data_IF_059815236962
#
_entry.id   IF_059815236962
#
_cell.length_a   1.000
_cell.length_b   1.000
_cell.length_c   1.000
_cell.angle_alpha   90.00
_cell.angle_beta   90.00
_cell.angle_gamma   90.00
#
_symmetry.space_group_name_H-M   'P 1'
#
loop_
_entity.id
_entity.type
_entity.pdbx_description
1 polymer ?
#
# COMPACT_ATOMS: atom_id res chain seq x y z
N UNK A 1 4.20 18.85 -1.46
CA UNK A 1 3.63 17.71 -2.21
C UNK A 1 2.58 18.46 -2.87
N UNK A 2 2.44 17.94 -3.77
CA UNK A 2 1.05 18.21 -4.69
C UNK A 2 0.66 17.67 -5.09
N UNK A 3 -0.33 17.37 -4.28
CA UNK A 3 -1.70 16.16 -4.81
C UNK A 3 -2.21 16.22 -5.61
N UNK A 4 -2.10 15.28 -6.58
CA UNK A 4 -2.52 14.57 -8.25
C UNK A 4 -4.18 14.56 -7.92
N UNK A 5 -5.40 15.71 -8.14
CA UNK A 5 -6.34 15.47 -8.52
C UNK A 5 -6.62 14.60 -9.32
N UNK A 6 -6.96 13.37 -9.63
CA UNK A 6 -7.33 12.53 -10.53
C UNK A 6 -8.71 12.64 -11.22
N UNK A 7 -9.15 12.96 -12.46
CA UNK A 7 -10.34 12.97 -12.75
C UNK A 7 -10.54 11.36 -13.04
N UNK A 8 -11.94 11.21 -12.59
CA UNK A 8 -12.80 9.98 -12.83
C UNK A 8 -12.10 9.58 -14.26
N UNK A 9 -12.31 10.02 -14.95
CA UNK A 9 -12.68 9.62 -16.34
C UNK A 9 -11.23 9.31 -16.76
N UNK A 10 -10.23 9.68 -15.90
CA UNK A 10 -8.75 9.08 -16.12
C UNK A 10 -8.19 8.29 -15.48
N UNK A 11 -9.06 8.53 -13.99
CA UNK A 11 -8.55 6.87 -13.40
C UNK A 11 -9.23 5.31 -13.93
N UNK A 12 -10.44 5.52 -14.38
CA UNK A 12 -10.93 4.25 -15.18
C UNK A 12 -10.39 4.34 -16.73
N UNK A 13 -9.39 5.09 -17.20
CA UNK A 13 -8.69 5.00 -18.33
C UNK A 13 -7.41 4.30 -18.14
N UNK A 14 -6.62 4.68 -16.97
CA UNK A 14 -5.46 3.87 -16.17
C UNK A 14 -5.91 2.86 -15.66
N UNK A 15 -7.06 2.52 -14.82
CA UNK A 15 -7.20 1.10 -14.45
C UNK A 15 -7.58 0.08 -15.55
N UNK A 16 -8.37 0.78 -17.05
CA UNK A 16 -8.00 -0.08 -18.32
C UNK A 16 -6.85 -0.58 -18.71
N UNK A 17 -5.83 0.34 -19.09
CA UNK A 17 -4.75 0.07 -19.38
C UNK A 17 -3.98 -1.06 -18.57
N UNK A 18 -4.09 -0.90 -17.12
CA UNK A 18 -3.20 -1.49 -16.49
C UNK A 18 -3.95 -2.61 -16.18
N UNK A 19 -5.09 -2.94 -15.93
CA UNK A 19 -5.80 -4.51 -16.42
C UNK A 19 -5.31 -5.21 -17.74
N UNK A 20 -5.42 -4.04 -18.80
CA UNK A 20 -4.81 -4.89 -20.37
C UNK A 20 -3.56 -5.11 -20.18
N UNK A 21 -2.28 -4.11 -19.85
CA UNK A 21 -1.15 -5.05 -19.79
C UNK A 21 -0.92 -5.74 -18.54
N UNK A 22 -1.36 -6.09 -17.65
CA UNK A 22 -1.25 -7.63 -16.94
C UNK A 22 -2.08 -8.68 -17.33
N UNK A 23 -2.69 -8.85 -18.39
CA UNK A 23 -3.62 -9.25 -19.21
C UNK A 23 -4.95 -9.86 -18.23
N UNK A 24 -4.95 -8.72 -17.17
CA UNK A 24 -6.49 -9.42 -16.33
C UNK A 24 -7.83 -9.51 -16.99
N UNK A 25 -8.52 -10.81 -17.17
CA UNK A 25 -9.46 -11.21 -17.96
C UNK A 25 -10.63 -11.12 -17.49
N UNK A 26 -10.75 -11.70 -15.81
CA UNK A 26 -11.35 -12.30 -15.04
C UNK A 26 -11.62 -11.82 -13.80
N UNK A 27 -12.30 -11.94 -12.50
CA UNK A 27 -11.77 -12.18 -11.67
C UNK A 27 -12.11 -10.46 -10.78
N UNK A 28 -11.59 -10.14 -9.82
CA UNK A 28 -11.23 -9.07 -8.88
C UNK A 28 -11.38 -7.67 -9.39
N UNK A 29 -10.48 -7.97 -10.21
CA UNK A 29 -10.10 -6.31 -10.94
C UNK A 29 -11.10 -6.04 -12.37
N UNK A 30 -11.47 -6.92 -13.22
CA UNK A 30 -13.04 -6.49 -13.72
C UNK A 30 -14.15 -5.78 -13.23
N UNK A 31 -14.51 -6.38 -11.90
CA UNK A 31 -15.11 -6.71 -10.77
C UNK A 31 -15.01 -4.95 -10.12
N UNK A 32 -13.78 -4.31 -10.07
CA UNK A 32 -13.56 -3.04 -9.53
C UNK A 32 -13.76 -2.26 -10.66
N UNK A 33 -13.72 -2.82 -12.25
CA UNK A 33 -13.78 -1.70 -13.12
C UNK A 33 -15.54 -1.64 -13.04
N UNK A 34 -16.24 -2.09 -13.39
CA UNK A 34 -17.93 -2.34 -13.01
C UNK A 34 -18.63 -1.48 -12.07
N UNK A 35 -17.92 -1.87 -11.21
CA UNK A 35 -18.40 -1.05 -9.55
C UNK A 35 -18.16 0.28 -9.85
N UNK A 36 -16.75 0.37 -10.22
CA UNK A 36 -16.51 2.23 -10.42
C UNK A 36 -17.06 2.92 -11.85
N UNK A 37 -17.73 2.32 -12.45
CA UNK A 37 -18.63 2.49 -13.94
C UNK A 37 -19.50 3.10 -12.71
N UNK A 38 -20.16 2.08 -12.23
CA UNK A 38 -21.41 2.37 -11.21
C UNK A 38 -21.26 3.17 -10.50
N UNK A 39 -20.52 3.28 -9.29
CA UNK A 39 -20.07 4.47 -8.78
C UNK A 39 -20.77 5.87 -9.18
N UNK A 40 -20.15 5.87 -10.45
CA UNK A 40 -20.19 7.34 -11.19
C UNK A 40 -21.24 7.74 -12.17
N UNK A 41 -22.27 6.67 -12.31
CA UNK A 41 -23.53 6.64 -12.78
C UNK A 41 -24.74 6.87 -11.99
N UNK A 42 -24.79 5.96 -10.94
CA UNK A 42 -25.67 6.19 -9.43
C UNK A 42 -25.58 7.13 -8.77
N UNK A 43 -26.82 7.99 -8.83
CA UNK A 43 -26.98 8.68 -7.37
C UNK A 43 -27.33 8.59 -5.86
N UNK A 44 -27.15 7.17 -5.96
CA UNK A 44 -26.83 6.32 -4.43
C UNK A 44 -25.76 5.61 -4.38
N UNK A 45 -24.27 6.10 -3.85
CA UNK A 45 -23.40 5.38 -3.53
C UNK A 45 -23.48 4.69 -2.56
N UNK A 46 -22.59 3.21 -2.35
CA UNK A 46 -22.78 2.74 -1.25
C UNK A 46 -21.09 2.76 -0.88
N UNK A 47 -20.86 1.91 0.29
CA UNK A 47 -19.72 2.24 1.04
C UNK A 47 -18.59 1.31 0.35
N UNK A 48 -19.02 -0.15 -0.63
CA UNK A 48 -18.37 -0.98 -1.60
C UNK A 48 -17.92 -0.07 -2.56
N UNK A 49 -18.85 0.44 -3.07
CA UNK A 49 -18.45 1.70 -4.23
C UNK A 49 -16.89 2.64 -3.90
N UNK A 50 -17.15 3.09 -2.35
CA UNK A 50 -16.12 4.09 -2.47
C UNK A 50 -14.86 3.51 -1.95
N UNK A 51 -14.82 2.10 -1.14
CA UNK A 51 -13.59 1.41 -1.02
C UNK A 51 -12.84 0.35 -2.14
N UNK A 52 -13.92 0.27 -3.05
CA UNK A 52 -13.35 -0.24 -4.83
C UNK A 52 -12.85 0.76 -5.13
N UNK A 53 -12.98 1.57 -5.35
CA UNK A 53 -12.50 2.62 -6.21
C UNK A 53 -11.17 2.90 -5.55
N UNK A 54 -11.08 3.09 -3.87
CA UNK A 54 -10.05 3.26 -3.22
C UNK A 54 -8.74 1.96 -3.73
N UNK A 55 -9.63 0.82 -3.33
CA UNK A 55 -9.11 -0.67 -3.93
C UNK A 55 -8.07 -0.32 -5.48
N UNK A 56 -9.40 0.07 -6.63
CA UNK A 56 -8.48 -0.23 -7.74
C UNK A 56 -7.43 0.61 -7.87
N UNK A 57 -6.65 1.81 -7.27
CA UNK A 57 -5.95 2.57 -7.42
C UNK A 57 -4.23 1.31 -7.06
N UNK A 58 -4.36 0.44 -5.94
CA UNK A 58 -3.83 -0.76 -6.67
C UNK A 58 -2.96 -1.03 -7.72
N UNK A 59 -3.90 -1.83 -8.65
CA UNK A 59 -3.56 -1.75 -10.14
C UNK A 59 -3.13 -1.06 -10.73
N UNK A 60 -3.29 0.51 -10.84
CA UNK A 60 -3.00 1.75 -11.60
C UNK A 60 -1.47 1.80 -10.87
N UNK A 61 -1.25 1.73 -9.83
CA UNK A 61 0.13 1.96 -9.34
C UNK A 61 1.02 0.67 -9.41
N UNK A 62 0.58 -0.81 -9.35
CA UNK A 62 1.91 -1.51 -9.77
C UNK A 62 1.63 -1.47 -11.27
N UNK A 63 0.81 -1.21 -11.68
CA UNK A 63 1.37 -0.77 -13.36
C UNK A 63 1.88 0.28 -13.28
N UNK A 64 2.24 1.21 -13.34
CA UNK A 64 3.23 2.28 -13.21
C UNK A 64 4.66 1.90 -12.65
N UNK A 65 4.46 1.50 -11.12
CA UNK A 65 5.84 0.70 -11.08
C UNK A 65 6.87 0.04 -11.66
N UNK A 66 5.51 -1.36 -12.46
CA UNK A 66 6.33 -2.36 -13.29
C UNK A 66 6.33 -2.55 -14.64
N UNK A 67 5.70 -1.39 -15.23
CA UNK A 67 6.02 -0.90 -16.44
C UNK A 67 7.05 -0.73 -17.41
N UNK A 68 8.27 -0.62 -17.00
CA UNK A 68 9.34 0.00 -17.27
C UNK A 68 10.20 -1.27 -16.91
N UNK A 69 9.96 -2.14 -15.81
CA UNK A 69 11.01 -2.83 -14.99
C UNK A 69 10.55 -4.30 -15.02
N UNK A 70 10.01 -4.51 -15.33
CA UNK A 70 8.81 -6.33 -15.49
C UNK A 70 9.62 -6.74 -16.11
N UNK A 71 10.18 -6.65 -17.81
CA UNK A 71 10.93 -7.36 -18.50
C UNK A 71 12.47 -8.04 -17.68
N UNK A 72 13.02 -7.32 -16.61
CA UNK A 72 13.82 -7.80 -16.12
C UNK A 72 14.15 -9.27 -15.19
N UNK A 73 12.41 -9.53 -14.93
CA UNK A 73 11.92 -10.57 -14.01
C UNK A 73 11.07 -11.42 -14.41
N UNK A 74 11.74 -12.37 -14.64
CA UNK A 74 11.21 -13.47 -16.17
C UNK A 74 9.80 -14.16 -14.90
N UNK A 75 8.66 -14.02 -15.63
CA UNK A 75 7.52 -14.68 -14.92
C UNK A 75 6.75 -13.95 -13.90
N UNK A 76 7.45 -12.81 -13.48
CA UNK A 76 6.54 -11.69 -12.60
C UNK A 76 5.32 -11.18 -13.07
N UNK A 77 5.17 -10.73 -14.00
CA UNK A 77 3.59 -10.10 -14.90
C UNK A 77 3.06 -10.86 -14.80
N UNK A 78 3.21 -12.76 -14.95
CA UNK A 78 2.58 -13.67 -14.80
C UNK A 78 1.38 -13.74 -13.32
N UNK A 79 2.78 -13.88 -12.14
CA UNK A 79 2.38 -13.31 -10.66
C UNK A 79 1.47 -12.61 -10.78
N UNK A 80 1.98 -11.14 -10.88
CA UNK A 80 1.24 -10.18 -10.57
C UNK A 80 -0.25 -10.18 -11.22
N UNK A 81 -0.42 -10.94 -12.18
CA UNK A 81 -1.51 -11.05 -13.16
C UNK A 81 -2.75 -11.86 -11.66
N UNK A 82 -1.93 -13.31 -11.67
CA UNK A 82 -2.53 -14.17 -10.95
C UNK A 82 -3.04 -13.30 -9.53
N UNK A 83 -2.41 -12.74 -8.49
CA UNK A 83 -2.65 -12.13 -7.27
C UNK A 83 -3.72 -10.84 -7.89
N UNK A 84 -3.94 -10.65 -8.74
CA UNK A 84 -4.92 -9.14 -9.30
C UNK A 84 -6.07 -9.72 -9.88
N UNK A 85 -6.32 -11.57 -10.35
CA UNK A 85 -7.44 -12.01 -10.49
C UNK A 85 -8.33 -12.75 -9.00
N UNK A 86 -7.29 -12.99 -8.28
CA UNK A 86 -7.83 -14.08 -7.18
C UNK A 86 -7.97 -13.00 -5.96
N UNK A 87 -8.50 -13.74 -4.97
CA UNK A 87 -8.59 -12.86 -3.63
C UNK A 87 -9.70 -12.15 -3.32
N UNK A 88 -10.15 -11.73 -2.54
CA UNK A 88 -11.77 -11.16 -2.04
C UNK A 88 -11.55 -9.39 -2.71
N UNK A 89 -12.52 -8.99 -2.57
CA UNK A 89 -12.55 -7.76 -3.21
C UNK A 89 -12.34 -6.65 -2.75
N UNK A 90 -13.18 -6.71 -1.19
CA UNK A 90 -12.28 -5.74 -0.43
C UNK A 90 -11.65 -6.61 0.79
N UNK A 91 -10.22 -5.42 1.01
CA UNK A 91 -9.33 -5.77 1.98
C UNK A 91 -9.81 -6.63 3.27
N UNK A 92 -11.13 -5.56 3.61
CA UNK A 92 -11.93 -5.82 5.15
C UNK A 92 -12.76 -7.32 4.76
N UNK A 93 -12.79 -8.06 3.71
CA UNK A 93 -13.32 -8.98 3.67
C UNK A 93 -12.10 -10.60 3.78
N UNK A 94 -10.96 -10.07 3.65
CA UNK A 94 -10.13 -11.03 4.08
C UNK A 94 -9.79 -11.64 5.59
N UNK A 95 -10.32 -10.71 6.51
CA UNK A 95 -10.67 -10.80 8.01
C UNK A 95 -11.17 -12.20 8.23
N UNK A 96 -12.55 -12.51 7.19
CA UNK A 96 -13.48 -13.41 7.36
C UNK A 96 -12.65 -14.87 6.49
N UNK A 97 -11.66 -14.80 5.65
CA UNK A 97 -11.45 -15.70 4.90
C UNK A 97 -10.03 -15.94 5.05
N UNK A 98 -9.27 -16.80 5.47
CA UNK A 98 -8.08 -16.77 5.70
C UNK A 98 -7.12 -17.64 4.59
N UNK A 99 -7.76 -18.58 3.97
CA UNK A 99 -7.23 -19.48 2.86
C UNK A 99 -7.35 -18.35 1.68
N UNK A 100 -7.58 -17.80 1.18
CA UNK A 100 -7.37 -16.93 0.05
C UNK A 100 -6.70 -15.61 0.09
N UNK A 101 -5.90 -15.63 1.14
CA UNK A 101 -5.61 -14.28 1.14
C UNK A 101 -4.06 -13.73 0.77
N UNK A 102 -3.21 -14.74 1.06
CA UNK A 102 -1.63 -14.88 -0.20
C UNK A 102 -1.66 -13.94 -1.08
N UNK A 103 -2.79 -13.95 -1.91
CA UNK A 103 -2.35 -13.47 -3.16
C UNK A 103 -2.28 -11.82 -3.15
N UNK A 104 -2.65 -10.83 -1.63
CA UNK A 104 -2.54 -9.67 -1.83
C UNK A 104 -1.17 -9.54 -0.72
N UNK A 105 -0.54 -10.70 -0.46
CA UNK A 105 0.24 -10.67 0.75
C UNK A 105 1.34 -10.65 -0.44
N UNK A 106 1.71 -11.08 -1.10
CA UNK A 106 2.10 -11.36 -2.78
C UNK A 106 2.17 -9.74 -3.29
N UNK A 107 0.64 -9.67 -3.42
CA UNK A 107 0.98 -7.87 -4.18
C UNK A 107 1.54 -6.95 -3.06
N UNK A 108 1.84 -7.07 -1.89
CA UNK A 108 2.49 -6.29 -1.31
C UNK A 108 4.21 -6.18 -1.21
N UNK A 109 4.77 -6.99 -1.57
CA UNK A 109 6.00 -7.46 -1.56
C UNK A 109 6.12 -7.04 -3.44
N UNK A 110 5.25 -6.97 -4.13
CA UNK A 110 5.57 -6.32 -5.44
C UNK A 110 5.70 -5.23 -5.72
N UNK A 111 4.29 -4.69 -4.34
CA UNK A 111 4.18 -3.02 -4.63
C UNK A 111 5.68 -2.14 -3.87
N UNK A 112 6.06 -3.17 -2.78
CA UNK A 112 7.59 -2.67 -2.19
C UNK A 112 8.19 -2.71 -2.89
N UNK A 113 8.88 -3.87 -3.86
CA UNK A 113 10.02 -4.01 -4.68
C UNK A 113 9.90 -3.28 -5.95
N UNK A 114 8.43 -2.92 -6.66
CA UNK A 114 8.46 -1.56 -7.87
C UNK A 114 8.37 -0.10 -6.80
N UNK A 115 8.52 0.23 -5.59
CA UNK A 115 8.46 1.47 -5.31
C UNK A 115 10.30 1.58 -4.94
N UNK A 116 11.00 0.45 -4.23
CA UNK A 116 12.68 0.21 -4.63
C UNK A 116 13.49 0.12 -5.64
N UNK A 117 12.95 -0.49 -6.79
CA UNK A 117 13.35 -0.33 -8.51
C UNK A 117 12.98 1.32 -8.60
N UNK A 118 11.99 1.89 -8.53
CA UNK A 118 11.67 3.23 -8.89
C UNK A 118 12.47 3.92 -7.95
N UNK A 119 13.02 3.69 -6.88
CA UNK A 119 13.89 4.56 -6.10
C UNK A 119 15.62 4.33 -6.33
N UNK A 120 15.56 3.74 -7.54
CA UNK A 120 17.12 3.17 -7.59
C UNK A 120 17.59 2.01 -6.64
N UNK A 121 17.24 1.67 -5.58
CA UNK A 121 17.41 0.27 -5.44
C UNK A 121 17.61 -0.63 -6.22
N UNK A 122 18.60 -1.45 -6.12
CA UNK A 122 19.13 -2.54 -7.00
C UNK A 122 18.73 -3.68 -6.69
N UNK A 123 16.94 -3.78 -6.81
CA UNK A 123 16.40 -5.41 -6.72
C UNK A 123 16.94 -6.04 -7.54
N UNK A 124 16.95 -7.51 -6.76
CA UNK A 124 17.45 -8.73 -7.30
C UNK A 124 16.55 -10.22 -7.57
N UNK A 125 15.56 -9.94 -6.43
CA UNK A 125 14.88 -10.63 -6.06
C UNK A 125 13.43 -10.36 -6.01
N UNK A 126 12.37 -11.05 -6.20
CA UNK A 126 10.97 -10.57 -5.62
C UNK A 126 10.28 -11.79 -5.78
N UNK A 127 9.66 -12.03 -4.52
CA UNK A 127 8.97 -13.62 -4.29
C UNK A 127 9.59 -14.69 -4.79
N UNK A 128 10.71 -15.01 -5.09
CA UNK A 128 11.77 -15.71 -5.45
C UNK A 128 12.24 -15.91 -6.93
N UNK A 129 11.20 -14.65 -7.45
CA UNK A 129 11.57 -14.67 -9.07
C UNK A 129 12.85 -13.32 -9.27
N UNK A 130 13.83 -14.06 -9.93
CA UNK A 130 15.11 -13.50 -10.18
C UNK A 130 14.88 -12.66 -11.13
N UNK A 131 16.04 -11.52 -11.00
CA UNK A 131 16.33 -10.74 -12.18
C UNK A 131 17.17 -11.12 -13.34
N UNK A 132 17.20 -11.06 -14.24
CA UNK A 132 18.01 -11.86 -15.73
C UNK A 132 19.61 -11.41 -14.89
N UNK A 133 20.16 -12.26 -15.10
CA UNK A 133 21.86 -12.16 -15.36
C UNK A 133 22.28 -12.14 -13.30
N UNK A 134 20.96 -12.98 -12.58
CA UNK A 134 21.51 -12.99 -11.21
C UNK A 134 21.13 -14.34 -11.18
N UNK A 135 22.07 -14.62 -9.99
CA UNK A 135 21.68 -16.47 -9.23
C UNK A 135 20.47 -16.47 -8.21
N UNK A 136 20.20 -17.53 -8.70
CA UNK A 136 18.60 -17.87 -7.51
C UNK A 136 19.50 -17.82 -6.39
N UNK A 137 18.56 -17.15 -4.97
CA UNK A 137 18.88 -16.84 -3.86
C UNK A 137 17.73 -17.44 -3.01
N UNK A 138 18.05 -18.39 -2.38
CA UNK A 138 16.72 -18.94 -1.73
C UNK A 138 16.00 -18.09 -0.68
N UNK A 139 14.59 -17.67 -0.33
CA UNK A 139 13.45 -17.90 0.63
C UNK A 139 13.43 -16.54 0.91
N UNK A 140 13.90 -15.27 0.58
CA UNK A 140 13.28 -13.91 0.98
C UNK A 140 12.56 -13.04 0.14
N UNK A 141 11.14 -12.19 0.77
CA UNK A 141 10.52 -11.95 -0.47
C UNK A 141 10.98 -10.63 -1.11
N UNK A 142 11.84 -10.34 -1.13
CA UNK A 142 12.69 -8.97 -1.45
C UNK A 142 14.19 -9.42 -1.46
N UNK A 143 14.93 -9.58 -2.49
CA UNK A 143 16.57 -9.17 -2.25
C UNK A 143 16.93 -8.15 -2.61
N UNK A 144 17.85 -7.02 -2.49
CA UNK A 144 18.66 -6.22 -3.04
C UNK A 144 19.98 -5.90 -2.51
N UNK A 145 20.87 -5.33 -3.37
CA UNK A 145 22.27 -5.03 -3.20
C UNK A 145 22.33 -3.73 -2.58
N UNK A 146 23.06 -3.85 -1.16
CA UNK A 146 23.36 -2.42 -0.95
C UNK A 146 24.98 -2.40 -0.62
N UNK A 147 25.53 -1.24 -0.82
CA UNK A 147 27.62 -1.68 -0.27
C UNK A 147 27.98 -2.85 -0.86
N UNK A 148 27.45 -3.20 -1.86
CA UNK A 148 28.06 -4.74 -2.40
C UNK A 148 27.41 -5.59 -1.80
N UNK A 149 26.98 -5.85 -0.99
CA UNK A 149 26.07 -7.43 -0.07
C UNK A 149 24.99 -7.27 -0.21
N UNK A 150 24.00 -8.27 -0.43
CA UNK A 150 22.70 -8.69 -0.35
C UNK A 150 22.05 -8.51 1.16
N UNK A 151 20.69 -7.88 0.61
CA UNK A 151 20.11 -7.37 2.15
C UNK A 151 18.51 -7.56 1.95
N UNK A 152 18.31 -8.35 2.74
CA UNK A 152 17.19 -9.36 2.48
C UNK A 152 15.28 -8.15 3.09
N UNK A 153 14.45 -8.18 2.81
CA UNK A 153 13.25 -8.03 3.34
C UNK A 153 12.57 -8.68 3.37
N UNK A 154 11.77 -8.60 4.52
CA UNK A 154 11.02 -9.85 4.80
C UNK A 154 9.31 -9.01 4.90
N UNK A 155 8.77 -9.82 3.80
CA UNK A 155 7.02 -8.87 4.04
C UNK A 155 5.98 -9.41 4.99
N UNK A 156 5.33 -9.15 5.98
CA UNK A 156 4.40 -9.48 6.55
C UNK A 156 3.33 -8.77 6.39
N UNK A 157 2.10 -9.06 6.56
CA UNK A 157 0.68 -8.44 6.36
C UNK A 157 -0.46 -8.72 7.36
N UNK A 158 -0.10 -8.72 8.67
CA UNK A 158 -1.13 -8.92 9.85
C UNK A 158 -2.48 -8.39 9.50
N UNK A 159 -3.20 -9.75 9.50
CA UNK A 159 -4.89 -9.21 9.58
C UNK A 159 -5.62 -8.84 10.43
N UNK A 160 -5.02 -9.10 11.46
CA UNK A 160 -5.87 -7.93 12.57
C UNK A 160 -4.45 -7.59 14.07
N UNK A 161 -4.41 -6.60 14.74
CA UNK A 161 -3.58 -5.99 15.54
C UNK A 161 -2.97 -7.26 16.81
N UNK A 162 -3.75 -8.44 17.10
CA UNK A 162 -3.25 -9.13 17.82
C UNK A 162 -2.72 -10.63 17.32
N UNK A 163 -2.22 -10.37 15.85
CA UNK A 163 -1.20 -11.12 15.30
C UNK A 163 0.27 -10.40 15.01
N UNK A 164 -0.28 -8.97 15.09
CA UNK A 164 1.25 -8.41 14.65
C UNK A 164 2.34 -9.05 15.43
N UNK A 165 2.84 -9.30 16.62
CA UNK A 165 3.84 -9.67 17.68
C UNK A 165 3.85 -11.24 16.60
N UNK A 166 3.32 -11.43 16.72
CA UNK A 166 3.56 -12.86 15.93
C UNK A 166 4.20 -13.15 14.77
N UNK A 167 3.70 -12.06 13.78
CA UNK A 167 3.86 -12.12 12.34
C UNK A 167 5.61 -11.59 12.67
N UNK A 168 5.96 -10.66 13.02
CA UNK A 168 7.25 -9.86 13.63
C UNK A 168 8.10 -10.94 13.59
N UNK A 169 7.40 -11.97 14.61
CA UNK A 169 8.75 -13.10 14.83
C UNK A 169 8.64 -14.27 14.31
N UNK A 170 7.68 -14.17 13.49
CA UNK A 170 8.39 -15.07 12.28
C UNK A 170 9.46 -14.64 11.22
N UNK A 171 8.82 -13.44 10.97
CA UNK A 171 9.82 -12.68 9.52
C UNK A 171 11.08 -12.63 10.85
N UNK A 172 11.35 -12.27 12.00
CA UNK A 172 12.88 -12.46 12.34
C UNK A 172 13.54 -13.88 12.21
N UNK A 173 12.83 -14.74 12.51
CA UNK A 173 13.05 -16.50 12.26
C UNK A 173 13.84 -16.17 10.94
N UNK A 174 13.09 -15.51 10.15
CA UNK A 174 13.53 -15.77 8.24
C UNK A 174 14.99 -15.45 8.08
N UNK A 175 14.37 -14.05 9.15
CA UNK A 175 15.67 -13.33 8.23
C UNK A 175 17.02 -13.87 9.14
N UNK A 176 17.37 -14.12 10.47
CA UNK A 176 18.03 -14.94 11.71
C UNK A 176 18.87 -15.87 10.33
N UNK A 177 17.81 -16.93 9.94
CA UNK A 177 18.18 -18.26 8.90
C UNK A 177 19.17 -17.95 8.51
N UNK A 178 18.69 -16.80 7.08
CA UNK A 178 19.59 -16.09 5.89
C UNK A 178 20.47 -15.35 6.76
N UNK A 179 20.66 -14.79 7.40
CA UNK A 179 22.16 -14.11 8.57
C UNK A 179 23.16 -15.05 8.42
N UNK A 180 23.28 -16.11 8.79
CA UNK A 180 24.12 -17.38 9.20
C UNK A 180 25.13 -17.15 7.85
N UNK A 181 24.29 -16.41 6.53
CA UNK A 181 24.96 -16.49 5.37
C UNK A 181 25.39 -14.93 5.18
N UNK A 182 25.65 -14.21 6.10
CA UNK A 182 26.10 -12.76 6.48
C UNK A 182 25.23 -11.76 5.93
N UNK A 183 23.78 -12.21 5.90
CA UNK A 183 22.85 -11.39 5.00
C UNK A 183 22.52 -10.69 6.37
N UNK A 184 21.95 -8.79 5.82
CA UNK A 184 20.77 -8.21 6.82
C UNK A 184 19.47 -8.22 6.60
N UNK A 185 18.84 -7.94 7.59
CA UNK A 185 18.01 -7.93 6.80
C UNK A 185 16.80 -6.63 7.93
N UNK A 186 16.08 -6.18 7.21
CA UNK A 186 14.47 -5.39 7.15
C UNK A 186 13.25 -6.31 7.58
N UNK A 187 12.19 -5.76 7.95
CA UNK A 187 11.09 -6.44 8.31
C UNK A 187 10.23 -4.89 7.45
N UNK A 188 9.19 -5.36 6.83
CA UNK A 188 8.09 -4.42 6.28
C UNK A 188 7.15 -5.22 6.43
N UNK A 189 6.13 -4.30 7.49
CA UNK A 189 4.67 -5.08 7.84
C UNK A 189 3.47 -4.12 7.20
N UNK A 190 2.78 -4.25 6.29
CA UNK A 190 1.87 -3.57 5.96
C UNK A 190 0.65 -3.80 7.33
N UNK A 191 0.52 -2.57 7.10
CA UNK A 191 -0.30 -2.40 8.82
C UNK A 191 -2.05 -1.94 8.55
N UNK A 192 -2.20 -2.02 6.77
CA UNK A 192 -3.80 -1.01 6.79
C UNK A 192 -5.03 -1.84 6.96
N UNK A 193 -4.54 -3.03 7.32
CA UNK A 193 -5.90 -4.12 7.51
C UNK A 193 -6.31 -3.64 9.00
N UNK A 194 -5.05 -3.31 9.94
CA UNK A 194 -5.43 -3.93 11.50
C UNK A 194 -5.44 -2.38 12.11
N UNK A 195 -5.21 -1.16 11.22
CA UNK A 195 -4.74 0.18 11.80
C UNK A 195 -6.41 0.69 11.81
N UNK A 196 -6.95 0.57 11.49
CA UNK A 196 -8.46 1.52 11.54
C UNK A 196 -9.52 -0.12 12.54
N UNK A 197 -8.59 -1.13 13.17
CA UNK A 197 -9.29 -1.76 14.67
C UNK A 197 -8.66 -1.11 15.71
N UNK A 198 -7.77 -0.06 15.91
CA UNK A 198 -7.14 0.50 16.77
C UNK A 198 -8.05 1.89 17.19
N UNK A 199 -9.31 1.60 16.52
CA UNK A 199 -10.72 2.53 16.53
C UNK A 199 -9.91 4.59 16.80
N UNK A 200 -9.47 4.66 15.31
CA UNK A 200 -9.00 5.97 15.09
C UNK A 200 -10.06 6.26 13.72
N UNK A 201 -10.82 6.88 14.29
CA UNK A 201 -11.69 7.50 12.89
C UNK A 201 -10.21 8.97 12.50
N UNK A 202 -9.61 7.98 10.95
CA UNK A 202 -8.74 8.86 10.24
C UNK A 202 -9.86 9.99 9.99
N UNK A 203 -10.13 11.25 10.26
CA UNK A 203 -10.65 11.97 9.90
C UNK A 203 -9.85 13.48 10.68
N UNK A 204 -9.81 14.72 9.76
CA UNK A 204 -8.47 15.30 10.10
C UNK A 204 -9.24 16.58 9.26
N UNK A 205 -8.98 17.58 9.76
CA UNK A 205 -9.24 19.11 9.19
C UNK A 205 -7.91 19.52 8.25
N UNK A 206 -6.79 18.60 8.56
CA UNK A 206 -6.02 18.83 7.04
C UNK A 206 -5.33 17.41 6.60
N UNK A 207 -4.59 17.45 5.64
CA UNK A 207 -3.10 16.59 5.36
C UNK A 207 -2.22 16.56 6.63
N UNK A 208 -1.79 17.64 7.12
CA UNK A 208 -0.59 17.65 8.43
C UNK A 208 -1.53 17.01 9.24
N UNK A 209 -1.93 17.32 9.69
CA UNK A 209 -3.29 16.87 11.06
C UNK A 209 -3.21 14.89 10.54
N UNK A 210 -4.00 14.91 9.68
CA UNK A 210 -3.60 13.28 9.51
C UNK A 210 -2.65 12.39 8.94
N UNK A 211 -1.50 13.29 9.08
CA UNK A 211 -0.53 12.39 9.26
C UNK A 211 0.06 12.49 10.42
N UNK A 212 -0.06 13.37 11.32
CA UNK A 212 0.37 13.10 12.82
C UNK A 212 -0.38 12.28 13.48
N UNK A 213 -1.93 12.22 13.34
CA UNK A 213 -2.32 10.96 14.08
C UNK A 213 -2.18 9.50 13.58
N UNK A 214 -1.64 9.05 11.95
CA UNK A 214 -0.85 8.19 11.88
C UNK A 214 0.62 7.82 12.56
N UNK A 215 0.94 8.66 12.68
CA UNK A 215 2.33 8.86 13.02
C UNK A 215 2.01 8.41 14.49
N UNK A 216 0.97 8.90 15.11
CA UNK A 216 1.39 8.85 16.72
C UNK A 216 0.97 7.10 16.84
N UNK A 217 -0.04 7.24 15.80
CA UNK A 217 -0.15 5.32 16.60
C UNK A 217 0.79 4.53 16.16
N UNK A 218 1.20 4.94 14.66
CA UNK A 218 2.67 4.32 14.85
C UNK A 218 3.77 4.40 15.50
N UNK A 219 3.86 5.31 16.76
CA UNK A 219 4.62 5.45 17.88
C UNK A 219 4.11 4.54 19.22
N UNK A 220 3.11 4.67 19.16
CA UNK A 220 2.27 4.27 20.72
C UNK A 220 2.61 2.89 20.51
N UNK A 221 1.18 2.83 19.56
CA UNK A 221 0.63 1.04 19.68
C UNK A 221 1.49 0.65 18.85
N UNK A 222 2.25 0.58 18.01
CA UNK A 222 3.03 -0.29 16.68
C UNK A 222 4.67 -0.26 16.80
N UNK A 223 5.69 0.77 17.32
CA UNK A 223 6.90 0.82 17.35
C UNK A 223 7.21 -0.27 18.77
N UNK A 224 6.39 0.42 20.19
CA UNK A 224 6.64 -0.97 21.47
C UNK A 224 6.38 -2.07 21.12
N UNK A 225 5.89 -2.72 19.91
CA UNK A 225 5.53 -3.85 19.30
C UNK A 225 6.97 -4.93 18.95
N UNK A 226 7.29 -3.37 18.00
CA UNK A 226 8.11 -4.07 16.95
C UNK A 226 9.96 -3.81 17.85
N UNK A 227 9.83 -2.76 18.29
CA UNK A 227 11.36 -2.55 18.72
C UNK A 227 12.00 -2.98 19.35
N UNK A 228 11.40 -4.18 19.87
CA UNK A 228 12.14 -5.20 21.14
C UNK A 228 12.34 -6.15 20.44
N UNK A 229 11.84 -6.21 19.02
CA UNK A 229 12.98 -7.63 17.92
C UNK A 229 13.60 -6.86 17.33
N UNK A 230 14.14 -5.95 17.22
CA UNK A 230 15.02 -4.90 16.17
C UNK A 230 16.56 -5.82 17.23
N UNK A 231 17.21 -6.46 16.29
CA UNK A 231 18.68 -6.80 16.88
C UNK A 231 19.99 -6.84 15.75
N UNK A 232 21.04 -7.47 15.90
CA UNK A 232 22.06 -7.39 14.87
C UNK A 232 21.69 -7.89 13.58
N UNK A 233 20.68 -9.10 13.14
CA UNK A 233 20.28 -9.56 12.13
C UNK A 233 18.95 -8.63 11.62
N UNK A 234 18.16 -8.01 12.02
CA UNK A 234 17.13 -7.09 11.86
C UNK A 234 17.54 -5.70 12.03
N UNK A 235 17.83 -5.09 10.92
CA UNK A 235 18.27 -3.74 11.13
C UNK A 235 17.47 -2.92 11.18
N UNK A 236 15.95 -2.63 10.92
CA UNK A 236 15.10 -2.01 11.03
C UNK A 236 13.30 -2.28 10.67
N UNK A 237 12.26 -2.05 11.00
CA UNK A 237 11.29 -2.20 10.54
C UNK A 237 10.50 -0.76 9.99
N UNK A 238 10.13 -1.24 8.80
CA UNK A 238 9.36 -0.53 7.88
C UNK A 238 7.33 -0.77 8.12
N UNK A 239 7.38 0.38 8.25
CA UNK A 239 5.75 -0.08 8.99
C UNK A 239 4.92 0.60 7.72
N UNK A 240 4.16 0.10 6.80
CA UNK A 240 3.55 0.84 6.07
C UNK A 240 1.92 0.71 6.13
N UNK A 241 1.15 1.83 5.72
CA UNK A 241 0.08 1.75 5.78
C UNK A 241 -0.62 2.59 4.59
N UNK A 242 -1.56 1.80 3.65
CA UNK A 242 -2.71 2.58 3.20
C UNK A 242 -4.52 2.58 3.95
N UNK A 243 -4.44 3.63 3.91
CA UNK A 243 -6.10 4.09 4.18
C UNK A 243 -6.66 5.04 3.65
N UNK A 244 -8.34 4.83 3.77
CA UNK A 244 -8.97 6.16 3.34
C UNK A 244 -9.21 6.78 4.54
N UNK A 245 -9.26 8.26 4.25
CA UNK A 245 -9.51 9.12 5.00
C UNK A 245 -10.18 10.44 4.35
N UNK A 246 -10.87 11.06 5.91
CA UNK A 246 -11.53 11.93 5.66
C UNK A 246 -10.92 12.99 5.77
N UNK A 247 -10.41 13.97 4.99
CA UNK A 247 -9.94 15.63 5.25
C UNK A 247 -11.20 16.70 5.10
N UNK A 248 -11.10 17.75 6.31
CA UNK A 248 -11.86 18.91 5.37
C UNK A 248 -11.15 19.60 4.28
N UNK A 249 -11.58 20.91 3.60
CA UNK A 249 -11.25 21.11 2.11
C UNK A 249 -11.85 22.83 2.39
N UNK A 250 -11.49 23.59 2.99
CA UNK A 250 -11.56 25.31 2.73
C UNK A 250 -11.73 25.61 1.41
N UNK A 251 -12.99 25.61 0.67
CA UNK A 251 -13.02 26.16 -0.67
C UNK A 251 -13.56 27.64 -0.23
N UNK A 252 -12.01 28.40 -0.81
CA UNK A 252 -12.92 30.04 -0.76
C UNK A 252 -13.62 29.86 -1.97
N UNK A 253 -14.66 31.16 -1.64
CA UNK A 253 -15.78 31.19 -2.54
C UNK A 253 -15.81 31.67 -3.43
N UNK A 254 -14.80 31.85 -4.75
CA UNK A 254 -14.85 32.19 -5.87
C UNK A 254 -15.80 31.51 -6.71
N UNK A 255 -16.43 30.43 -6.09
CA UNK A 255 -17.29 29.90 -7.11
C UNK A 255 -18.99 29.37 -6.61
N UNK A 256 -19.03 30.04 -5.31
CA UNK A 256 -20.64 30.11 -4.87
C UNK A 256 -21.14 31.75 -5.46
N UNK A 257 -22.44 30.90 -5.46
CA UNK A 257 -23.92 32.29 -5.85
C UNK A 257 -23.67 33.16 -5.16
N UNK A 258 -23.50 32.97 -3.55
CA UNK A 258 -23.68 33.76 -2.42
C UNK A 258 -22.25 33.96 -1.65
N UNK A 259 -21.38 33.98 -2.12
CA UNK A 259 -19.64 34.49 -1.68
C UNK A 259 -19.50 33.70 -0.13
N UNK A 260 -20.36 32.73 0.26
CA UNK A 260 -19.82 32.19 1.43
C UNK A 260 -18.72 31.16 1.28
N UNK A 261 -17.62 31.01 2.08
CA UNK A 261 -17.11 30.23 2.79
C UNK A 261 -17.43 28.79 2.71
N UNK A 262 -17.30 27.64 2.06
CA UNK A 262 -18.31 26.23 3.17
C UNK A 262 -17.05 25.11 3.30
N UNK A 263 -16.96 24.16 3.95
CA UNK A 263 -16.22 23.02 4.06
C UNK A 263 -16.93 22.35 3.64
N UNK A 264 -15.96 21.09 3.04
CA UNK A 264 -16.82 20.17 1.76
C UNK A 264 -15.69 19.16 2.87
N UNK A 265 -15.85 17.85 3.20
CA UNK A 265 -15.12 16.71 3.30
C UNK A 265 -14.87 15.97 2.22
N UNK A 266 -13.50 15.68 2.25
CA UNK A 266 -13.20 14.66 0.72
C UNK A 266 -12.48 13.61 1.36
N UNK A 267 -12.56 12.20 0.50
CA UNK A 267 -12.05 11.32 0.68
C UNK A 267 -10.48 11.03 0.42
N UNK A 268 -9.86 10.71 0.74
CA UNK A 268 -8.35 10.28 0.30
C UNK A 268 -7.71 9.35 0.57
N UNK A 269 -7.15 8.35 0.03
CA UNK A 269 -6.32 7.58 -0.66
C UNK A 269 -4.86 8.12 0.26
N UNK A 270 -4.32 7.70 1.95
CA UNK A 270 -3.35 8.23 2.03
C UNK A 270 -2.59 6.79 2.13
N UNK A 271 -1.04 7.19 1.71
CA UNK A 271 0.07 6.15 1.83
C UNK A 271 0.95 6.84 2.96
N UNK A 272 1.43 5.65 3.89
CA UNK A 272 2.67 6.36 4.21
C UNK A 272 3.42 5.23 4.64
N UNK A 273 4.78 5.77 4.25
CA UNK A 273 6.19 5.04 5.28
C UNK A 273 6.53 5.20 6.47
N UNK A 274 6.59 4.38 7.61
CA UNK A 274 7.35 4.84 8.83
C UNK A 274 8.48 3.74 9.17
N UNK A 275 9.89 4.26 9.24
CA UNK A 275 10.92 3.31 9.42
C UNK A 275 11.52 3.47 11.17
N UNK A 276 11.27 2.42 11.67
CA UNK A 276 11.75 1.96 13.14
C UNK A 276 13.14 1.32 12.99
N UNK A 277 13.98 2.68 13.14
CA UNK A 277 15.86 2.18 12.72
C UNK A 277 16.46 3.30 12.97
N UNK A 278 17.43 2.88 12.95
CA UNK A 278 18.84 3.96 13.35
C UNK A 278 19.86 3.30 12.75
N UNK A 279 19.63 2.53 11.62
CA UNK A 279 20.70 1.89 10.85
C UNK A 279 20.71 2.58 9.32
N UNK A 280 21.92 2.36 8.77
CA UNK A 280 22.37 3.55 8.12
C UNK A 280 21.47 2.22 6.72
N UNK A 281 20.93 1.45 6.45
CA UNK A 281 20.42 0.80 5.53
C UNK A 281 18.99 0.74 5.83
N UNK A 282 18.42 1.02 7.03
CA UNK A 282 16.74 1.42 7.04
C UNK A 282 16.31 3.10 6.34
N UNK A 283 17.54 3.75 6.75
CA UNK A 283 17.72 5.18 6.38
C UNK A 283 17.47 5.39 4.83
N UNK A 284 18.58 4.66 4.01
CA UNK A 284 18.79 4.60 2.81
C UNK A 284 17.81 3.90 1.89
N UNK A 285 16.82 3.04 2.09
CA UNK A 285 15.57 2.25 2.28
C UNK A 285 14.33 3.20 2.06
N UNK A 286 14.15 3.79 3.37
CA UNK A 286 13.06 5.06 3.59
C UNK A 286 12.90 5.92 2.71
N UNK A 287 14.33 6.58 2.04
CA UNK A 287 14.50 7.69 1.67
C UNK A 287 14.17 7.43 0.05
N UNK A 288 14.09 6.19 -0.74
CA UNK A 288 14.20 5.65 -2.41
C UNK A 288 12.92 5.35 -1.31
N UNK A 289 12.05 4.76 -1.12
CA UNK A 289 10.14 4.81 -0.63
C UNK A 289 9.82 6.09 -0.71
N UNK A 290 10.26 7.30 -0.11
CA UNK A 290 9.91 8.64 0.15
C UNK A 290 9.55 9.28 -1.05
N UNK A 291 10.51 9.51 -2.16
CA UNK A 291 10.33 10.15 -3.35
C UNK A 291 9.38 9.78 -4.48
N UNK A 292 8.36 8.58 -3.95
CA UNK A 292 7.61 7.76 -4.39
C UNK A 292 5.68 7.81 -4.12
N UNK A 293 6.43 8.68 -3.02
CA UNK A 293 4.62 8.63 -1.52
C UNK A 293 3.85 9.93 -2.76
N UNK A 294 3.11 9.25 -3.56
CA UNK A 294 1.74 9.96 -4.21
C UNK A 294 0.44 9.76 -3.32
N UNK A 295 0.02 10.76 -2.90
CA UNK A 295 -1.26 10.78 -2.29
C UNK A 295 -2.59 11.02 -3.36
N UNK A 296 -3.11 10.07 -3.30
CA UNK A 296 -4.52 10.21 -4.50
C UNK A 296 -5.26 10.81 -3.78
N UNK A 297 -6.17 11.96 -4.63
CA UNK A 297 -6.98 12.82 -3.82
C UNK A 297 -8.58 12.21 -4.69
N UNK A 298 -9.41 11.76 -3.89
CA UNK A 298 -10.47 11.51 -4.15
C UNK A 298 -11.16 12.27 -4.03
N UNK A 299 -11.60 13.77 -4.77
CA UNK A 299 -12.91 14.44 -4.73
C UNK A 299 -13.96 14.11 -5.09
N UNK A 300 -14.96 13.99 -4.01
CA UNK A 300 -16.36 13.38 -3.83
C UNK A 300 -16.93 15.09 -3.85
N UNK A 301 -17.86 15.11 -5.25
CA UNK A 301 -18.83 16.61 -5.34
C UNK A 301 -19.48 16.32 -3.78
N UNK A 302 -19.90 17.68 -3.83
CA UNK A 302 -21.06 17.95 -2.11
C UNK A 302 -22.28 17.97 -2.65
N UNK A 303 -22.62 17.68 -3.95
CA UNK A 303 -24.03 17.03 -4.08
C UNK A 303 -24.34 15.49 -4.22
N UNK A 304 -23.64 14.59 -3.63
CA UNK A 304 -23.69 13.18 -3.13
C UNK A 304 -24.10 13.82 -1.78
N UNK A 305 -24.90 13.05 -1.65
CA UNK A 305 -25.57 12.87 -0.42
C UNK A 305 -24.60 12.66 1.24
N UNK A 306 -24.91 12.88 1.94
CA UNK A 306 -24.17 13.11 3.42
C UNK A 306 -23.49 11.82 3.48
N UNK A 307 -22.05 12.34 3.42
CA UNK A 307 -21.09 11.38 3.91
C UNK A 307 -21.25 10.18 4.47
N UNK A 308 -22.11 10.65 5.96
CA UNK A 308 -22.91 10.53 7.31
C UNK A 308 -23.71 8.93 6.65
N UNK A 309 -23.81 8.61 5.43
CA UNK A 309 -25.17 7.55 5.56
C UNK A 309 -23.74 6.39 5.12
N UNK A 310 -22.74 6.58 4.87
CA UNK A 310 -21.81 5.50 4.35
C UNK A 310 -20.80 5.23 5.44
N UNK A 311 -21.10 5.09 6.62
CA UNK A 311 -20.77 4.40 7.91
C UNK A 311 -21.88 3.46 8.80
N UNK A 312 -23.08 3.11 7.90
CA UNK A 312 -23.76 2.19 8.71
C UNK A 312 -23.51 0.87 7.60
#
# INVERSE_FOLDING_TARGET
>A
MHGHSIHYSQHLKDLERACRWFGVSKGRSLRYRRLIEEFFRQDKRTREHVLVYNESFEITELYRLWEAHVARFRGLKESMRNCLEKGPILREDERENPVTNRWRDHLFEYFLAGKLINGSVPVVVVDGIVADGESPSEDADILFRFNERICDIECKRPRKHGRLLERVKEARNQIQKTHQERRQGLLAIDCSLFITELGHPFKATSEDELRLQIHHVFETELKPVVASHLDASVLGVLLYVRLLARTQVHQSSIHTLRGEPYTAWQLRTVQNFTLISDSILGRYVLNCLAQFSETSILRIHPKVGSLDSIQA
#
